data_IF_935105545562
#
_entry.id   IF_935105545562
#
_cell.length_a   1.000
_cell.length_b   1.000
_cell.length_c   1.000
_cell.angle_alpha   90.00
_cell.angle_beta   90.00
_cell.angle_gamma   90.00
#
_symmetry.space_group_name_H-M   'P 1'
#
loop_
_entity.id
_entity.type
_entity.pdbx_description
1 polymer ?
#
# COMPACT_ATOMS: atom_id res chain seq x y z
N UNK A 1 24.62 -19.13 -29.78
CA UNK A 1 25.72 -18.78 -28.94
C UNK A 1 25.07 -17.21 -28.73
N UNK A 2 24.53 -16.95 -27.89
CA UNK A 2 24.61 -15.60 -27.79
C UNK A 2 25.10 -15.26 -26.65
N UNK A 3 25.81 -14.01 -26.18
CA UNK A 3 26.94 -14.01 -25.18
C UNK A 3 25.91 -13.06 -24.74
N UNK A 4 25.50 -13.07 -23.14
CA UNK A 4 24.97 -12.45 -22.02
C UNK A 4 25.77 -11.07 -21.80
N UNK A 5 25.76 -10.00 -22.23
CA UNK A 5 26.74 -8.93 -21.46
C UNK A 5 26.35 -8.85 -20.30
N UNK A 6 27.09 -8.95 -19.00
CA UNK A 6 26.39 -8.62 -17.75
C UNK A 6 27.15 -6.95 -17.88
N UNK A 7 26.54 -6.49 -17.76
CA UNK A 7 26.52 -4.59 -17.20
C UNK A 7 26.52 -4.64 -15.78
N UNK A 8 27.76 -4.39 -15.35
CA UNK A 8 28.12 -3.83 -13.93
C UNK A 8 27.80 -2.53 -13.85
N UNK A 9 26.76 -2.22 -13.39
CA UNK A 9 27.02 0.13 -13.25
C UNK A 9 27.19 0.30 -12.37
N UNK A 10 28.51 0.74 -12.25
CA UNK A 10 28.84 1.10 -11.36
C UNK A 10 27.77 2.98 -11.40
N UNK A 11 27.04 3.04 -9.97
CA UNK A 11 26.01 4.36 -10.05
C UNK A 11 25.44 3.69 -9.04
N UNK A 12 26.66 4.43 -7.56
CA UNK A 12 26.49 5.38 -6.43
C UNK A 12 26.91 6.20 -5.76
N UNK A 13 26.58 7.44 -5.71
CA UNK A 13 26.78 8.53 -5.66
C UNK A 13 25.29 9.74 -5.44
N UNK A 14 24.44 9.15 -5.53
CA UNK A 14 23.18 10.56 -5.67
C UNK A 14 21.85 10.10 -4.34
N UNK A 15 22.14 8.96 -4.00
CA UNK A 15 20.92 8.95 -2.72
C UNK A 15 20.99 9.17 -1.58
N UNK A 16 21.96 9.37 -0.97
CA UNK A 16 22.29 10.00 0.37
C UNK A 16 21.83 11.65 0.47
N UNK A 17 21.47 12.18 -0.87
CA UNK A 17 20.64 13.72 -0.80
C UNK A 17 19.41 13.64 -0.65
N UNK A 18 18.64 12.40 -0.66
CA UNK A 18 17.39 13.05 -1.04
C UNK A 18 16.76 12.99 0.66
N UNK A 19 17.42 12.70 1.92
CA UNK A 19 17.00 12.65 3.22
C UNK A 19 17.35 13.71 3.77
N UNK A 20 18.60 14.87 3.15
CA UNK A 20 19.10 15.91 3.87
C UNK A 20 17.60 16.97 4.03
N UNK A 21 16.93 16.82 3.00
CA UNK A 21 15.86 17.96 2.92
C UNK A 21 14.62 17.22 3.37
N UNK A 22 14.21 16.41 4.04
CA UNK A 22 13.36 15.97 4.55
C UNK A 22 13.23 16.29 6.03
N UNK A 23 11.86 16.21 6.61
CA UNK A 23 12.15 16.76 7.95
C UNK A 23 10.73 15.79 8.48
N UNK A 24 10.25 15.08 9.82
CA UNK A 24 9.56 14.62 10.04
C UNK A 24 8.73 15.52 11.30
N UNK A 25 6.99 15.86 11.38
CA UNK A 25 6.42 16.11 12.40
C UNK A 25 5.58 15.06 13.39
N UNK A 26 5.54 15.33 14.36
CA UNK A 26 4.80 14.44 15.39
C UNK A 26 5.50 14.06 16.67
N UNK A 27 5.20 12.60 16.90
CA UNK A 27 4.24 11.76 16.88
C UNK A 27 2.58 12.43 17.15
N UNK A 28 1.85 12.20 15.99
CA UNK A 28 0.00 12.79 16.21
C UNK A 28 -0.30 11.34 16.79
N UNK A 29 -0.68 11.21 17.76
CA UNK A 29 -0.91 9.73 18.45
C UNK A 29 -2.98 9.98 19.42
N UNK A 30 -3.52 8.49 18.86
CA UNK A 30 -4.75 7.81 19.14
C UNK A 30 -4.72 6.42 19.95
N UNK A 31 -4.76 6.12 20.76
CA UNK A 31 -4.42 5.31 21.44
C UNK A 31 -3.01 4.41 21.28
N UNK A 32 -3.24 3.15 20.51
CA UNK A 32 -2.14 2.94 20.44
C UNK A 32 -1.19 3.15 18.98
N UNK A 33 -1.68 3.74 18.15
CA UNK A 33 -1.47 4.31 16.63
C UNK A 33 -0.66 5.91 16.96
N UNK A 34 0.54 5.92 16.04
CA UNK A 34 1.22 7.23 16.49
C UNK A 34 1.70 7.55 15.19
N UNK A 35 1.11 8.48 14.70
CA UNK A 35 1.61 9.02 13.05
C UNK A 35 2.76 9.67 13.42
N UNK A 36 3.64 9.89 12.27
CA UNK A 36 4.24 10.67 11.59
C UNK A 36 4.54 11.63 10.00
N UNK A 37 4.20 12.48 10.16
CA UNK A 37 4.37 13.12 8.95
C UNK A 37 5.70 13.06 8.36
N UNK A 38 5.93 12.70 7.47
CA UNK A 38 7.11 13.08 6.19
C UNK A 38 6.95 14.41 5.33
N UNK A 39 7.84 15.23 5.87
CA UNK A 39 7.70 16.80 4.94
C UNK A 39 8.98 16.59 3.85
N UNK A 40 8.61 17.12 2.54
CA UNK A 40 9.91 17.19 1.78
C UNK A 40 9.18 18.57 0.70
N UNK A 41 9.82 18.58 -0.46
CA UNK A 41 9.60 19.11 -1.35
C UNK A 41 9.04 18.10 -3.15
N UNK A 42 8.13 18.30 -3.71
CA UNK A 42 7.63 17.45 -4.91
C UNK A 42 9.01 16.74 -5.95
N UNK A 43 9.28 15.39 -5.71
CA UNK A 43 10.04 15.54 -6.79
C UNK A 43 9.62 15.20 -8.52
N UNK A 44 8.23 15.43 -8.29
CA UNK A 44 7.71 14.90 -9.83
C UNK A 44 6.23 15.73 -9.48
N UNK A 45 6.09 17.06 -11.20
CA UNK A 45 5.26 17.69 -11.04
C UNK A 45 3.93 17.02 -11.71
N UNK A 46 4.11 15.65 -11.93
CA UNK A 46 3.39 14.87 -12.64
C UNK A 46 1.80 15.04 -11.78
N UNK A 47 0.47 14.77 -12.24
CA UNK A 47 -0.58 14.49 -12.15
C UNK A 47 -1.15 13.29 -12.06
N UNK A 48 -1.09 12.66 -11.25
CA UNK A 48 -1.86 11.15 -11.06
C UNK A 48 -2.93 10.74 -10.77
N UNK A 49 -4.24 10.14 -11.84
CA UNK A 49 -4.85 9.43 -10.95
C UNK A 49 -4.79 8.56 -9.72
N UNK A 50 -5.52 8.44 -8.78
CA UNK A 50 -5.29 6.82 -7.97
C UNK A 50 -6.17 5.81 -8.79
N UNK A 51 -6.14 4.35 -8.48
CA UNK A 51 -6.84 3.80 -8.81
C UNK A 51 -8.37 3.90 -8.71
N UNK A 52 -8.54 4.34 -7.14
CA UNK A 52 -9.91 4.93 -6.80
C UNK A 52 -10.53 5.60 -7.47
N UNK A 53 -9.74 6.56 -7.72
CA UNK A 53 -10.10 7.91 -8.53
C UNK A 53 -10.53 7.03 -10.25
N UNK A 54 -9.82 6.15 -10.76
CA UNK A 54 -10.02 6.36 -11.98
C UNK A 54 -10.88 4.88 -12.23
N UNK A 55 -11.17 4.23 -11.43
CA UNK A 55 -12.21 3.54 -11.11
C UNK A 55 -13.57 3.85 -11.04
N UNK A 56 -13.89 4.52 -10.53
CA UNK A 56 -15.04 5.57 -10.22
C UNK A 56 -15.66 6.72 -11.32
N UNK A 57 -14.58 7.08 -12.07
CA UNK A 57 -14.65 7.99 -12.79
C UNK A 57 -14.80 7.13 -14.26
N UNK A 58 -14.84 5.63 -14.09
CA UNK A 58 -14.94 4.85 -15.55
C UNK A 58 -13.74 5.30 -16.43
N UNK A 59 -12.38 5.63 -15.85
CA UNK A 59 -11.44 6.10 -16.38
C UNK A 59 -10.16 4.50 -16.76
N UNK A 60 -9.96 3.28 -15.76
CA UNK A 60 -9.97 1.81 -15.59
C UNK A 60 -11.05 1.17 -15.89
N UNK A 61 -10.15 -0.05 -16.16
CA UNK A 61 -10.86 -1.09 -15.76
C UNK A 61 -10.07 -1.76 -15.64
N UNK A 62 -10.52 -3.08 -14.45
CA UNK A 62 -9.77 -4.29 -13.83
C UNK A 62 -10.27 -5.40 -14.56
N UNK A 63 -9.64 -6.24 -14.86
CA UNK A 63 -10.66 -7.62 -15.84
C UNK A 63 -9.68 -9.03 -14.97
N UNK A 64 -10.88 -9.40 -14.56
CA UNK A 64 -10.72 -11.09 -14.37
C UNK A 64 -9.98 -11.87 -15.38
N UNK A 65 -8.98 -12.24 -15.21
CA UNK A 65 -8.23 -13.33 -15.94
C UNK A 65 -8.28 -15.03 -15.85
N UNK A 66 -8.96 -15.30 -14.65
CA UNK A 66 -9.14 -16.39 -14.03
C UNK A 66 -7.79 -17.28 -13.47
N UNK A 67 -6.96 -16.72 -13.87
CA UNK A 67 -5.39 -16.78 -13.04
C UNK A 67 -5.11 -16.06 -11.73
N UNK A 68 -5.06 -17.16 -10.84
CA UNK A 68 -5.03 -16.29 -9.61
C UNK A 68 -3.85 -15.44 -9.13
N UNK A 69 -3.11 -14.99 -9.45
CA UNK A 69 -1.61 -14.03 -9.34
C UNK A 69 -1.77 -13.51 -10.53
N UNK A 70 -2.57 -13.27 -11.52
CA UNK A 70 -3.09 -12.32 -12.61
C UNK A 70 -4.26 -11.61 -12.87
N UNK A 71 -3.95 -10.76 -13.02
CA UNK A 71 -5.51 -9.56 -13.42
C UNK A 71 -5.02 -9.00 -15.04
N UNK A 72 -5.80 -8.12 -15.30
CA UNK A 72 -5.48 -7.45 -16.46
C UNK A 72 -6.06 -6.01 -16.34
N UNK A 73 -5.38 -4.56 -16.71
CA UNK A 73 -5.98 -3.71 -16.56
C UNK A 73 -5.67 -2.52 -17.38
N UNK A 74 -6.77 -1.69 -17.99
CA UNK A 74 -6.55 -1.28 -19.35
C UNK A 74 -7.05 0.13 -18.88
N UNK A 75 -6.28 1.58 -18.97
CA UNK A 75 -6.57 2.89 -18.63
C UNK A 75 -7.37 3.60 -20.21
N UNK A 76 -8.46 3.46 -20.52
CA UNK A 76 -8.99 4.24 -21.41
C UNK A 76 -9.48 5.63 -21.25
N UNK A 77 -8.91 6.50 -20.52
CA UNK A 77 -8.20 7.46 -20.40
C UNK A 77 -7.50 8.58 -20.93
N UNK A 78 -7.44 9.72 -20.95
CA UNK A 78 -6.23 10.47 -21.27
C UNK A 78 -5.01 11.04 -20.54
N UNK A 79 -5.34 10.81 -19.40
CA UNK A 79 -4.47 10.93 -17.84
C UNK A 79 -3.94 9.14 -17.24
N UNK A 80 -2.78 9.60 -16.65
CA UNK A 80 -2.00 8.74 -16.16
C UNK A 80 -2.62 8.45 -14.83
N UNK A 81 -2.42 6.58 -14.38
CA UNK A 81 -3.06 6.28 -13.36
C UNK A 81 -1.81 5.83 -12.05
N UNK A 82 -1.75 6.03 -11.16
CA UNK A 82 -0.87 5.41 -10.32
C UNK A 82 -1.80 3.99 -9.24
N UNK A 83 -1.60 2.91 -9.72
CA UNK A 83 -1.85 1.62 -9.02
C UNK A 83 -1.16 1.48 -8.03
N UNK A 84 -1.28 1.18 -6.11
CA UNK A 84 -0.10 1.11 -5.50
C UNK A 84 -0.77 -0.25 -4.86
N UNK A 85 0.81 -0.93 -4.66
CA UNK A 85 0.83 -2.06 -4.21
C UNK A 85 0.12 -2.12 -2.74
N UNK A 86 -0.72 -3.29 -2.47
CA UNK A 86 -2.01 -3.62 -1.76
C UNK A 86 -3.02 -2.88 -1.63
N UNK A 87 -3.44 -2.22 -3.04
CA UNK A 87 -4.88 -1.97 -3.25
C UNK A 87 -5.57 -3.35 -3.28
N UNK A 88 -7.23 -3.16 -3.16
CA UNK A 88 -7.73 -4.48 -2.68
C UNK A 88 -8.65 -3.76 -3.97
N UNK A 89 -8.84 -4.66 -4.93
CA UNK A 89 -9.83 -4.92 -6.19
C UNK A 89 -11.37 -5.99 -5.20
N UNK A 90 -12.21 -5.45 -5.46
CA UNK A 90 -13.32 -6.16 -5.19
C UNK A 90 -14.26 -6.87 -6.19
N UNK A 91 -14.40 -7.92 -6.18
CA UNK A 91 -15.41 -8.28 -7.92
C UNK A 91 -14.93 -9.71 -7.97
N UNK A 92 -14.75 -9.97 -9.21
CA UNK A 92 -14.61 -10.98 -9.94
C UNK A 92 -14.43 -12.46 -9.16
N UNK A 93 -14.03 -13.14 -9.81
CA UNK A 93 -14.09 -14.91 -8.96
C UNK A 93 -13.29 -14.78 -8.18
N UNK A 94 -12.66 -13.93 -7.08
CA UNK A 94 -12.60 -13.60 -5.72
C UNK A 94 -11.53 -12.07 -5.63
N UNK A 95 -11.80 -11.89 -4.62
CA UNK A 95 -11.12 -10.41 -4.36
C UNK A 95 -9.59 -10.24 -4.17
N UNK A 96 -8.46 -9.34 -4.55
CA UNK A 96 -7.55 -9.19 -4.99
C UNK A 96 -6.94 -8.02 -4.67
N UNK A 97 -5.72 -8.59 -4.20
CA UNK A 97 -4.95 -7.35 -3.36
C UNK A 97 -3.67 -7.64 -4.32
N UNK A 98 -3.48 -5.74 -5.10
CA UNK A 98 -2.33 -6.10 -6.08
C UNK A 98 -0.68 -5.45 -5.40
N UNK A 99 0.38 -6.65 -6.02
CA UNK A 99 1.47 -6.91 -5.70
C UNK A 99 2.46 -5.59 -5.70
N UNK A 100 2.69 -4.96 -6.95
CA UNK A 100 3.10 -3.78 -7.59
C UNK A 100 2.84 -2.53 -7.52
N UNK A 101 3.43 -1.69 -7.20
CA UNK A 101 3.23 -0.40 -7.38
C UNK A 101 2.95 -0.24 -9.64
N UNK A 102 2.12 0.39 -9.81
CA UNK A 102 2.15 0.47 -11.53
C UNK A 102 1.56 1.74 -11.77
N UNK A 103 2.73 2.27 -13.04
CA UNK A 103 2.36 3.92 -13.56
C UNK A 103 1.66 3.06 -15.03
N UNK A 104 -0.03 3.27 -14.75
CA UNK A 104 -0.67 2.89 -16.01
C UNK A 104 -0.72 4.02 -16.84
N UNK A 105 -0.24 4.15 -17.95
CA UNK A 105 0.40 5.33 -18.86
C UNK A 105 -1.63 5.31 -19.50
N UNK A 106 -1.48 6.72 -19.61
CA UNK A 106 -2.78 7.09 -20.96
C UNK A 106 -3.04 6.03 -21.85
N UNK A 107 -4.51 5.85 -22.14
CA UNK A 107 -4.60 4.56 -23.42
C UNK A 107 -3.86 3.45 -23.66
N UNK A 108 -3.50 2.74 -22.22
CA UNK A 108 -2.64 1.69 -21.75
C UNK A 108 -2.90 0.78 -23.02
N UNK A 109 -4.30 0.38 -23.37
CA UNK A 109 -4.47 -1.42 -23.44
C UNK A 109 -4.46 -2.10 -22.67
N UNK A 110 -4.62 -3.21 -22.25
CA UNK A 110 -4.37 -4.22 -21.48
C UNK A 110 -3.04 -3.97 -20.55
N UNK A 111 -2.51 -4.39 -19.80
CA UNK A 111 -1.59 -4.58 -19.74
C UNK A 111 -1.56 -5.35 -18.47
N UNK A 112 -0.50 -6.63 -17.62
CA UNK A 112 -1.09 -7.52 -16.85
C UNK A 112 -0.77 -6.83 -15.67
N UNK A 113 -1.22 -7.37 -14.78
CA UNK A 113 -1.01 -6.94 -13.35
C UNK A 113 -1.62 -7.83 -12.06
N UNK A 114 0.07 -8.17 -11.36
CA UNK A 114 0.52 -9.25 -10.96
C UNK A 114 -0.20 -9.04 -9.45
N UNK A 115 -1.22 -10.14 -9.16
CA UNK A 115 -2.10 -10.18 -7.78
C UNK A 115 -2.39 -11.53 -6.57
N UNK A 116 -2.31 -11.16 -6.00
CA UNK A 116 -2.89 -12.35 -4.94
C UNK A 116 -4.62 -12.55 -4.48
N UNK A 117 -5.06 -13.75 -4.19
CA UNK A 117 -6.26 -13.57 -3.66
C UNK A 117 -6.44 -13.63 -2.28
N UNK A 118 -7.01 -12.42 -1.73
CA UNK A 118 -7.51 -11.96 -0.25
C UNK A 118 -8.71 -12.54 0.03
N UNK A 119 -9.28 -13.51 -0.49
CA UNK A 119 -10.86 -14.05 -0.48
C UNK A 119 -10.38 -15.58 -0.66
N UNK A 120 -10.78 -16.30 -0.12
CA UNK A 120 -10.53 -18.20 -0.18
C UNK A 120 -11.71 -18.74 -0.59
N UNK A 121 -11.53 -19.53 -1.64
CA UNK A 121 -12.87 -20.50 -1.97
C UNK A 121 -13.82 -20.06 -2.86
N UNK A 122 -14.33 -18.75 -2.98
CA UNK A 122 -15.17 -18.33 -4.03
C UNK A 122 -15.00 -18.32 -5.61
N UNK A 123 -15.70 -18.68 -6.51
CA UNK A 123 -15.32 -18.97 -8.15
C UNK A 123 -16.44 -18.65 -8.42
N UNK A 124 -17.90 -18.00 -7.97
CA UNK A 124 -18.95 -17.53 -8.49
C UNK A 124 -19.06 -15.77 -8.13
N UNK A 125 -19.70 -15.58 -9.19
CA UNK A 125 -20.50 -14.48 -8.17
C UNK A 125 -20.79 -13.94 -7.32
N UNK A 126 -20.71 -12.98 -6.87
CA UNK A 126 -21.04 -12.64 -5.38
C UNK A 126 -22.23 -11.58 -5.43
N UNK A 127 -23.25 -11.80 -5.25
CA UNK A 127 -24.55 -10.93 -5.04
C UNK A 127 -24.67 -10.28 -6.66
N UNK A 128 -24.34 -8.55 -6.65
CA UNK A 128 -24.80 -7.70 -7.87
C UNK A 128 -23.23 -7.72 -8.31
N UNK A 129 -22.03 -8.18 -8.16
CA UNK A 129 -20.98 -7.83 -8.48
C UNK A 129 -20.25 -8.79 -9.56
N UNK A 130 -19.83 -7.94 -10.80
CA UNK A 130 -19.74 -9.14 -12.15
C UNK A 130 -18.43 -9.21 -11.95
N UNK A 131 -18.69 -10.21 -12.07
CA UNK A 131 -17.41 -12.15 -12.25
C UNK A 131 -16.24 -11.77 -13.10
N UNK A 132 -16.39 -10.75 -14.15
CA UNK A 132 -15.17 -10.33 -15.46
C UNK A 132 -14.51 -9.63 -14.81
N UNK A 133 -15.19 -8.27 -14.05
CA UNK A 133 -13.83 -7.59 -13.78
C UNK A 133 -14.36 -6.66 -12.20
N UNK A 134 -13.37 -5.93 -12.03
CA UNK A 134 -13.36 -5.43 -10.65
C UNK A 134 -13.77 -4.30 -10.40
N UNK A 135 -14.65 -3.80 -9.21
CA UNK A 135 -14.75 -2.61 -8.30
C UNK A 135 -13.77 -2.04 -7.12
N UNK A 136 -13.91 -0.92 -7.09
CA UNK A 136 -12.63 -1.06 -5.65
C UNK A 136 -12.97 -1.20 -4.55
N UNK A 137 -11.99 -1.62 -3.34
CA UNK A 137 -12.53 -1.50 -1.96
C UNK A 137 -12.11 -0.60 -1.51
N UNK A 138 -12.34 0.87 -1.92
CA UNK A 138 -12.58 2.40 -1.68
C UNK A 138 -11.47 2.63 -0.12
N UNK A 139 -11.77 1.73 0.73
CA UNK A 139 -11.26 1.85 2.17
C UNK A 139 -10.09 0.66 2.43
N UNK A 140 -9.82 -0.10 1.49
CA UNK A 140 -9.34 -1.07 1.37
C UNK A 140 -7.71 -1.12 0.97
N UNK A 141 -6.89 -1.05 1.70
CA UNK A 141 -5.33 -1.38 1.53
C UNK A 141 -4.80 -2.47 2.28
N UNK A 142 -4.08 -3.59 2.15
CA UNK A 142 -3.32 -4.62 3.08
C UNK A 142 -2.26 -4.02 3.72
N UNK A 143 -3.08 -4.65 4.74
CA UNK A 143 -1.88 -4.30 6.13
C UNK A 143 -0.35 -4.79 6.32
N UNK A 144 0.60 -4.21 6.70
CA UNK A 144 2.24 -4.90 6.92
C UNK A 144 2.45 -6.31 6.75
N UNK A 145 1.64 -7.54 7.35
CA UNK A 145 1.53 -8.11 7.02
C UNK A 145 1.46 -9.10 5.86
N UNK A 146 0.28 -8.50 5.55
CA UNK A 146 -0.11 -8.77 4.14
C UNK A 146 0.43 -8.47 2.95
N UNK A 147 1.36 -7.09 3.04
CA UNK A 147 2.28 -6.79 2.18
C UNK A 147 2.98 -7.41 2.53
N UNK A 148 4.05 -7.95 3.31
CA UNK A 148 5.14 -8.40 2.72
C UNK A 148 4.57 -10.21 2.50
N UNK A 149 4.00 -11.04 2.73
CA UNK A 149 3.69 -12.04 2.36
C UNK A 149 3.23 -11.78 0.65
N UNK A 150 2.38 -10.87 0.38
CA UNK A 150 2.55 -10.54 -1.17
C UNK A 150 3.98 -10.45 -1.98
N UNK A 151 4.36 -9.39 -0.93
CA UNK A 151 5.75 -8.32 -1.80
C UNK A 151 6.83 -9.44 -1.38
N UNK A 152 7.37 -10.02 -0.63
CA UNK A 152 8.63 -10.99 -0.48
C UNK A 152 8.44 -12.75 -0.21
N UNK A 153 7.10 -12.72 0.33
CA UNK A 153 7.06 -14.48 0.26
C UNK A 153 6.60 -15.34 -1.02
N UNK A 154 5.67 -14.20 -1.32
CA UNK A 154 4.94 -14.45 -2.97
C UNK A 154 4.49 -15.82 -2.80
N UNK A 155 3.62 -16.40 -1.84
CA UNK A 155 2.84 -17.80 -1.36
C UNK A 155 1.66 -17.01 -1.16
N UNK A 156 0.86 -17.68 -2.14
CA UNK A 156 -0.97 -17.58 -1.94
C UNK A 156 -1.53 -18.10 -0.69
N UNK A 157 -0.78 -19.65 0.00
CA UNK A 157 -1.51 -20.01 1.56
C UNK A 157 -0.98 -18.91 2.57
N UNK A 158 0.19 -18.42 2.37
CA UNK A 158 0.76 -17.28 2.98
C UNK A 158 -0.35 -15.83 3.42
N UNK A 159 -0.90 -15.67 1.85
CA UNK A 159 -1.67 -14.40 2.31
C UNK A 159 -2.83 -14.64 2.43
N UNK A 160 -3.12 -15.97 2.16
CA UNK A 160 -4.99 -16.72 3.21
C UNK A 160 -5.10 -16.70 4.75
N UNK A 161 -3.34 -17.27 4.85
CA UNK A 161 -3.05 -17.28 6.42
C UNK A 161 -3.01 -15.44 7.00
N UNK A 162 -2.74 -14.91 6.66
CA UNK A 162 -2.42 -13.26 7.33
C UNK A 162 -3.99 -12.73 6.96
N UNK A 163 -4.80 -13.13 5.68
CA UNK A 163 -6.59 -12.67 6.28
C UNK A 163 -7.26 -13.04 7.23
N UNK A 164 -6.98 -14.18 7.07
CA UNK A 164 -7.50 -15.31 8.40
C UNK A 164 -6.98 -14.71 9.71
N UNK A 165 -5.65 -14.92 10.57
CA UNK A 165 -5.18 -13.94 11.45
C UNK A 165 -5.99 -12.42 11.63
N UNK A 166 -5.98 -11.55 10.66
CA UNK A 166 -6.01 -10.24 10.65
C UNK A 166 -7.96 -10.23 11.23
N UNK A 167 -8.91 -11.35 10.51
CA UNK A 167 -10.20 -11.41 10.83
C UNK A 167 -10.26 -12.08 12.28
N UNK A 168 -9.66 -13.05 13.07
CA UNK A 168 -9.10 -13.47 13.82
C UNK A 168 -8.67 -12.61 14.89
N UNK A 169 -8.28 -11.82 14.97
CA UNK A 169 -7.89 -10.38 15.74
C UNK A 169 -9.01 -9.24 16.10
N UNK A 170 -8.87 -9.14 14.59
CA UNK A 170 -10.50 -8.03 14.76
C UNK A 170 -11.42 -8.07 15.23
N UNK A 171 -12.17 -9.62 15.23
CA UNK A 171 -13.24 -10.30 15.59
C UNK A 171 -13.00 -10.78 17.69
N UNK A 172 -12.23 -11.12 17.72
CA UNK A 172 -11.24 -10.84 19.17
C UNK A 172 -11.62 -9.92 19.58
N UNK A 173 -10.95 -8.70 19.25
CA UNK A 173 -10.85 -7.57 19.85
C UNK A 173 -12.05 -6.75 19.77
N UNK A 174 -12.59 -6.67 18.98
CA UNK A 174 -13.88 -6.11 19.01
C UNK A 174 -15.00 -6.88 19.45
N UNK A 175 -14.84 -8.22 19.96
CA UNK A 175 -15.68 -8.90 20.27
C UNK A 175 -16.78 -9.47 19.34
N UNK A 176 -16.84 -9.19 18.62
CA UNK A 176 -17.73 -9.74 17.17
C UNK A 176 -17.30 -10.45 15.97
N UNK A 177 -18.00 -11.24 15.64
CA UNK A 177 -17.66 -11.78 14.27
C UNK A 177 -17.46 -10.71 13.17
N UNK A 178 -16.58 -10.59 12.59
CA UNK A 178 -16.40 -9.30 11.17
C UNK A 178 -15.97 -10.11 10.19
N UNK A 179 -16.99 -11.41 9.77
CA UNK A 179 -16.34 -12.28 8.44
C UNK A 179 -17.80 -11.59 8.02
N UNK A 180 -18.05 -11.33 6.56
CA UNK A 180 -19.80 -11.24 6.27
C UNK A 180 -20.18 -12.66 5.65
N UNK A 181 -20.97 -12.91 5.95
CA UNK A 181 -21.49 -13.61 5.48
C UNK A 181 -22.02 -14.52 3.62
N UNK A 182 -21.42 -13.25 3.12
CA UNK A 182 -21.81 -13.69 1.35
C UNK A 182 -20.50 -14.04 0.96
N UNK A 183 -19.45 -13.77 2.09
CA UNK A 183 -18.12 -14.33 1.72
C UNK A 183 -17.44 -14.55 3.15
N UNK A 184 -16.99 -14.91 4.19
CA UNK A 184 -16.33 -15.32 5.27
C UNK A 184 -15.51 -15.07 5.35
N UNK A 185 -14.76 -15.19 4.11
CA UNK A 185 -13.35 -15.12 3.74
C UNK A 185 -12.43 -13.74 3.12
N UNK A 186 -13.57 -13.23 2.56
CA UNK A 186 -12.93 -12.25 1.92
C UNK A 186 -12.88 -10.78 2.99
N UNK A 187 -11.55 -10.62 2.69
CA UNK A 187 -10.75 -9.66 3.79
C UNK A 187 -11.80 -8.10 3.32
N UNK A 188 -11.82 -7.56 2.34
CA UNK A 188 -12.54 -6.34 1.60
C UNK A 188 -13.86 -6.60 2.66
N UNK A 189 -14.84 -7.60 2.43
CA UNK A 189 -16.00 -7.25 2.94
C UNK A 189 -15.78 -7.23 4.62
N UNK A 190 -14.76 -7.75 5.07
CA UNK A 190 -14.04 -7.76 6.54
C UNK A 190 -13.75 -6.71 7.03
N UNK A 191 -13.06 -5.62 6.08
CA UNK A 191 -12.82 -4.27 6.07
C UNK A 191 -13.65 -3.24 6.24
N UNK A 192 -15.13 -3.71 5.11
CA UNK A 192 -16.78 -3.14 5.27
C UNK A 192 -17.10 -3.69 6.22
N UNK A 193 -17.08 -4.19 7.02
CA UNK A 193 -17.83 -4.80 8.29
C UNK A 193 -18.20 -3.34 9.32
N UNK A 194 -19.61 -3.25 9.54
CA UNK A 194 -19.87 -1.94 10.46
C UNK A 194 -19.40 -1.90 11.70
N UNK A 195 -19.02 -3.03 12.57
CA UNK A 195 -18.18 -2.96 13.89
C UNK A 195 -16.66 -2.60 13.45
N UNK A 196 -15.84 -2.71 12.13
CA UNK A 196 -14.72 -2.43 12.09
C UNK A 196 -14.89 -1.02 11.38
N UNK A 197 -15.57 -0.82 11.14
CA UNK A 197 -15.88 0.80 10.13
C UNK A 197 -15.90 1.73 12.23
N UNK A 198 -16.99 1.37 12.83
CA UNK A 198 -17.08 2.20 13.95
C UNK A 198 -16.12 1.78 14.53
N UNK A 199 -14.81 0.89 14.41
CA UNK A 199 -13.83 0.88 15.53
C UNK A 199 -12.84 1.67 15.21
N UNK A 200 -12.84 2.33 14.22
CA UNK A 200 -11.87 3.18 13.53
C UNK A 200 -11.89 5.05 13.37
N UNK A 201 -12.97 4.91 13.76
CA UNK A 201 -13.95 6.29 14.19
C UNK A 201 -13.36 7.45 14.72
N UNK A 202 -13.29 7.24 15.96
CA UNK A 202 -11.98 7.52 16.91
C UNK A 202 -10.60 8.08 16.35
N UNK A 203 -9.79 7.28 15.65
CA UNK A 203 -8.62 7.30 14.71
C UNK A 203 -8.46 8.22 13.69
N UNK A 204 -10.07 8.54 13.21
CA UNK A 204 -10.37 9.31 11.86
C UNK A 204 -10.96 10.38 12.28
N UNK A 205 -11.57 11.00 13.53
CA UNK A 205 -11.94 11.83 13.76
C UNK A 205 -10.41 13.13 14.78
N UNK A 206 -9.39 11.90 16.26
CA UNK A 206 -7.98 13.17 15.67
C UNK A 206 -7.33 13.04 14.58
N UNK A 207 -7.09 12.34 13.77
CA UNK A 207 -5.50 11.61 12.94
C UNK A 207 -6.01 12.32 11.75
N UNK A 208 -6.98 12.23 11.18
CA UNK A 208 -7.40 12.97 9.39
C UNK A 208 -6.86 14.55 9.20
N UNK A 209 -7.35 15.19 9.94
CA UNK A 209 -7.12 16.24 10.51
C UNK A 209 -5.63 17.13 10.42
N UNK A 210 -4.30 16.07 10.50
CA UNK A 210 -3.13 16.26 10.80
C UNK A 210 -2.64 17.05 9.60
N UNK A 211 -2.48 16.83 8.38
CA UNK A 211 -2.31 16.79 7.13
C UNK A 211 -2.71 18.06 6.87
N UNK A 212 -3.78 18.82 7.00
CA UNK A 212 -4.52 20.57 6.57
C UNK A 212 -4.14 21.39 6.91
N UNK A 213 -3.73 22.19 5.90
CA UNK A 213 -2.77 23.59 5.06
C UNK A 213 -1.36 23.05 5.24
N UNK A 214 -1.01 21.69 5.46
CA UNK A 214 0.66 21.64 5.56
C UNK A 214 1.01 20.87 3.78
N UNK A 215 1.28 21.74 2.53
CA UNK A 215 1.23 21.82 1.62
C UNK A 215 2.43 20.74 1.32
N UNK A 216 3.57 20.95 1.91
CA UNK A 216 4.91 20.12 1.86
C UNK A 216 4.78 18.39 2.58
N UNK A 217 3.66 18.18 2.87
CA UNK A 217 3.59 16.67 3.72
C UNK A 217 3.57 15.93 2.18
N UNK A 218 4.33 14.73 2.18
CA UNK A 218 4.27 13.99 1.07
C UNK A 218 4.66 12.39 1.04
N UNK A 219 3.96 12.60 2.54
CA UNK A 219 4.29 10.90 2.83
C UNK A 219 3.62 10.52 4.77
N UNK A 220 3.69 9.73 5.54
CA UNK A 220 3.55 8.77 6.88
C UNK A 220 4.46 8.23 6.74
N UNK A 221 4.61 7.89 8.30
CA UNK A 221 5.24 6.96 9.12
C UNK A 221 4.18 6.93 10.43
N UNK A 222 3.94 5.37 10.34
CA UNK A 222 3.12 4.85 11.63
C UNK A 222 3.49 4.04 12.50
N UNK A 223 3.34 3.83 13.41
CA UNK A 223 3.78 3.22 14.90
C UNK A 223 2.43 2.65 15.44
N UNK A 224 2.72 1.09 15.99
CA UNK A 224 1.49 0.63 16.78
C UNK A 224 2.12 0.10 17.67
N UNK A 225 1.74 0.61 19.04
CA UNK A 225 2.15 -0.12 20.38
C UNK A 225 3.70 0.05 20.59
N UNK A 226 4.19 1.52 20.07
CA UNK A 226 5.25 2.10 20.36
C UNK A 226 6.14 1.30 19.71
N UNK A 227 5.98 0.90 18.33
CA UNK A 227 7.00 0.18 17.67
C UNK A 227 6.64 0.42 16.03
N UNK A 228 7.15 0.96 14.95
CA UNK A 228 7.40 1.37 14.11
C UNK A 228 6.54 0.32 13.41
N UNK A 229 5.65 0.48 12.36
CA UNK A 229 5.59 -0.08 11.48
C UNK A 229 5.60 -0.29 10.18
N UNK A 230 5.57 0.95 9.11
CA UNK A 230 5.78 1.29 7.88
C UNK A 230 5.54 2.58 7.47
N UNK A 231 6.34 2.77 6.83
CA UNK A 231 6.30 4.32 6.17
C UNK A 231 5.74 4.19 4.54
N UNK A 232 5.12 5.08 4.10
CA UNK A 232 4.53 5.66 2.58
C UNK A 232 5.04 7.25 2.28
N UNK A 233 5.98 7.25 1.24
CA UNK A 233 6.31 8.03 0.95
C UNK A 233 6.07 8.60 -1.01
N UNK A 234 5.85 9.96 -1.11
CA UNK A 234 5.38 10.35 -2.49
C UNK A 234 5.91 11.37 -3.33
N UNK A 235 6.16 11.05 -4.58
CA UNK A 235 7.04 11.80 -4.92
C UNK A 235 6.38 13.05 -5.09
N UNK A 236 4.90 13.64 -4.89
CA UNK A 236 4.48 14.71 -4.85
C UNK A 236 3.06 14.92 -3.89
N UNK A 237 3.04 15.91 -2.88
CA UNK A 237 2.13 16.25 -2.27
C UNK A 237 0.84 15.56 -2.89
N UNK A 238 0.24 16.12 -3.74
CA UNK A 238 -0.59 15.88 -4.39
C UNK A 238 -1.37 13.99 -4.20
N UNK A 239 -0.18 13.50 -4.63
CA UNK A 239 -0.41 11.81 -4.69
C UNK A 239 -0.74 11.55 -2.99
N UNK A 240 -0.30 12.11 -2.20
CA UNK A 240 -0.01 11.53 -0.91
C UNK A 240 -1.47 12.21 -0.30
N UNK A 241 -2.04 13.78 -0.51
CA UNK A 241 -2.92 14.22 -0.02
C UNK A 241 -4.43 13.46 -0.63
N UNK A 242 -4.00 12.73 -2.06
CA UNK A 242 -5.29 11.86 -2.34
C UNK A 242 -5.73 10.50 -1.68
N UNK A 243 -4.12 9.79 -1.35
CA UNK A 243 -3.97 8.77 -0.36
C UNK A 243 -4.45 8.59 1.18
N UNK A 244 -4.34 9.88 1.70
CA UNK A 244 -3.98 10.21 2.77
C UNK A 244 -5.11 9.66 3.75
N UNK A 245 -6.37 9.49 3.15
CA UNK A 245 -7.29 8.62 4.30
C UNK A 245 -7.86 7.26 4.13
N UNK A 246 -7.44 6.87 2.92
CA UNK A 246 -7.42 5.76 2.65
C UNK A 246 -5.74 4.97 3.52
N UNK A 247 -4.79 5.47 3.30
CA UNK A 247 -3.65 5.11 4.13
C UNK A 247 -3.91 5.16 6.12
N UNK A 248 -4.63 6.32 6.28
CA UNK A 248 -4.88 5.99 7.60
C UNK A 248 -6.07 5.14 8.27
N UNK A 249 -6.91 5.00 7.63
CA UNK A 249 -7.79 4.04 7.61
C UNK A 249 -7.70 2.39 7.98
N UNK A 250 -6.24 2.26 7.08
CA UNK A 250 -5.39 0.94 6.93
C UNK A 250 -4.78 0.95 8.37
N UNK A 251 -4.07 2.04 8.79
CA UNK A 251 -3.63 2.07 9.50
C UNK A 251 -4.16 1.98 10.92
N UNK A 252 -5.36 2.57 11.03
CA UNK A 252 -6.26 2.69 12.31
C UNK A 252 -7.02 1.19 12.51
N UNK A 253 -7.03 0.47 11.39
CA UNK A 253 -7.93 -0.93 11.23
C UNK A 253 -6.59 -1.96 12.12
N UNK A 254 -5.32 -1.65 11.75
CA UNK A 254 -4.11 -2.40 11.97
C UNK A 254 -4.14 -2.06 13.27
N UNK A 255 -3.85 -1.20 13.75
CA UNK A 255 -4.06 -0.55 15.00
C UNK A 255 -4.99 -1.39 16.07
N UNK A 256 -6.23 -1.01 15.23
CA UNK A 256 -7.43 -2.11 16.18
C UNK A 256 -7.36 -3.86 16.53
N UNK A 257 -6.71 -4.01 15.49
CA UNK A 257 -6.35 -5.68 14.93
C UNK A 257 -5.31 -5.90 16.37
N UNK A 258 -4.55 -4.99 16.81
CA UNK A 258 -3.48 -5.41 17.52
C UNK A 258 -3.55 -4.87 18.98
N UNK A 259 -4.55 -4.12 19.12
CA UNK A 259 -5.13 -3.12 20.27
C UNK A 259 -4.89 -4.46 21.52
N UNK A 260 -3.82 -3.82 22.34
CA UNK A 260 -3.63 -4.58 23.89
C UNK A 260 -4.28 -3.57 25.06
N UNK A 261 -5.61 -3.72 25.39
CA UNK A 261 -6.30 -2.57 25.93
C UNK A 261 -5.51 -2.55 27.31
N UNK A 262 -5.12 -1.62 27.75
CA UNK A 262 -4.56 -1.56 29.14
C UNK A 262 -3.11 -1.47 28.95
N UNK A 263 -2.30 -2.03 28.09
CA UNK A 263 -0.80 -1.93 27.61
C UNK A 263 -0.05 -0.55 27.60
N UNK A 264 0.73 -0.41 27.75
CA UNK A 264 1.59 0.71 28.34
C UNK A 264 3.16 0.46 26.95
N UNK A 265 2.99 1.33 26.32
CA UNK A 265 3.96 1.43 25.27
C UNK A 265 4.96 2.61 25.84
N UNK A 266 6.32 2.13 25.47
CA UNK A 266 7.10 3.36 24.86
C UNK A 266 7.04 4.01 23.29
N UNK A 267 6.45 5.44 23.44
CA UNK A 267 6.54 5.77 22.32
C UNK A 267 7.68 5.81 21.14
N UNK A 268 7.45 5.76 20.00
CA UNK A 268 8.90 5.93 19.17
C UNK A 268 9.29 7.43 18.68
N UNK A 269 10.43 7.46 19.01
CA UNK A 269 10.80 8.74 18.63
C UNK A 269 11.03 9.09 16.79
N UNK A 270 10.90 10.16 16.57
CA UNK A 270 10.74 10.79 15.48
C UNK A 270 12.42 10.48 15.01
N UNK A 271 13.15 10.61 15.83
CA UNK A 271 14.99 9.89 15.40
C UNK A 271 15.28 8.44 15.30
N UNK A 272 14.18 7.45 15.78
CA UNK A 272 14.11 6.05 15.50
C UNK A 272 13.22 6.11 14.15
N UNK A 273 12.19 6.53 13.70
CA UNK A 273 11.94 6.71 12.24
C UNK A 273 12.75 6.73 11.42
N UNK A 274 13.04 7.80 11.61
CA UNK A 274 15.03 8.41 10.54
C UNK A 274 15.73 7.45 10.38
N UNK A 275 16.06 6.57 11.17
CA UNK A 275 17.48 6.00 11.32
C UNK A 275 16.70 4.38 10.87
N UNK A 276 15.36 3.79 10.94
CA UNK A 276 14.90 2.55 10.02
C UNK A 276 14.72 2.79 8.58
N UNK A 277 14.28 4.35 8.70
CA UNK A 277 14.15 4.99 6.72
C UNK A 277 15.38 4.77 5.90
N UNK A 278 16.34 5.12 6.95
CA UNK A 278 17.78 4.78 6.76
C UNK A 278 18.62 4.09 6.56
N UNK A 279 18.39 3.12 7.25
CA UNK A 279 19.26 1.40 7.28
C UNK A 279 17.96 0.93 6.05
N UNK A 280 16.69 1.21 5.63
CA UNK A 280 16.03 -0.04 4.27
C UNK A 280 17.05 1.06 3.41
N UNK A 281 17.28 1.99 3.28
CA UNK A 281 17.74 2.80 2.05
C UNK A 281 19.37 2.64 1.70
N UNK A 282 19.59 2.17 2.81
CA UNK A 282 21.16 1.23 3.11
C UNK A 282 21.28 -0.13 2.32
N UNK A 283 20.26 -0.66 1.84
CA UNK A 283 20.04 -1.97 1.64
C UNK A 283 20.67 -2.40 0.72
N UNK A 284 20.96 -3.56 -0.13
CA UNK A 284 21.31 -4.22 -1.22
C UNK A 284 20.10 -3.70 -2.65
N UNK A 285 20.66 -2.95 -3.63
CA UNK A 285 19.24 -2.59 -4.51
C UNK A 285 18.71 -4.10 -5.35
N UNK A 286 17.90 -4.45 -5.58
CA UNK A 286 17.57 -5.36 -6.61
C UNK A 286 16.68 -4.67 -7.51
N UNK A 287 17.10 -4.44 -9.36
CA UNK A 287 16.12 -3.68 -9.94
C UNK A 287 15.08 -4.57 -10.60
N UNK A 288 14.03 -4.28 -10.76
CA UNK A 288 12.76 -4.67 -11.99
C UNK A 288 12.09 -4.02 -12.47
N UNK A 289 12.40 -4.29 -13.97
CA UNK A 289 11.53 -3.22 -15.04
C UNK A 289 10.12 -4.08 -14.93
N UNK A 290 8.78 -3.34 -14.29
CA UNK A 290 7.83 -4.33 -14.46
C UNK A 290 7.08 -4.00 -15.81
N UNK A 291 7.53 -2.71 -16.36
CA UNK A 291 6.81 -2.43 -17.43
C UNK A 291 7.81 -1.67 -18.59
N UNK A 292 7.45 -0.91 -19.95
CA UNK A 292 8.06 -0.31 -20.43
C UNK A 292 7.84 1.35 -19.41
N UNK A 293 7.33 1.14 -18.36
CA UNK A 293 6.83 2.68 -17.40
C UNK A 293 7.34 3.00 -16.76
N UNK A 294 7.04 1.18 -15.81
CA UNK A 294 7.64 1.38 -14.24
C UNK A 294 9.01 0.37 -14.00
N UNK A 295 9.38 0.82 -13.52
CA UNK A 295 10.79 0.15 -12.82
C UNK A 295 10.77 -0.10 -11.33
N UNK A 296 10.98 -1.06 -10.24
CA UNK A 296 10.66 -1.15 -8.81
C UNK A 296 12.42 -1.48 -8.46
N UNK A 297 12.82 -0.92 -7.80
CA UNK A 297 14.08 -1.12 -7.06
C UNK A 297 13.78 -1.64 -5.38
N UNK A 298 14.13 -2.49 -5.16
CA UNK A 298 13.96 -2.91 -3.92
C UNK A 298 15.43 -3.51 -2.94
N UNK A 299 14.93 -2.38 -2.09
CA UNK A 299 16.45 -2.97 -1.12
C UNK A 299 16.11 -3.10 0.46
N UNK A 300 16.75 -4.12 1.39
CA UNK A 300 16.37 -4.62 1.97
C UNK A 300 17.87 -4.74 3.15
N UNK A 301 17.18 -4.95 4.22
CA UNK A 301 18.70 -5.12 5.23
C UNK A 301 17.93 -6.29 5.99
N UNK A 302 18.44 -6.67 7.20
CA UNK A 302 18.09 -7.87 7.97
C UNK A 302 16.94 -7.08 8.84
N UNK A 303 16.93 -5.88 9.05
CA UNK A 303 15.35 -5.25 10.02
C UNK A 303 14.53 -4.75 8.79
N UNK A 304 14.79 -4.06 8.26
CA UNK A 304 13.84 -3.17 7.15
C UNK A 304 13.85 -3.73 5.62
N UNK A 305 12.57 -3.50 4.78
CA UNK A 305 12.69 -3.14 3.20
C UNK A 305 12.32 -2.13 2.88
N UNK A 306 12.98 -1.65 1.56
CA UNK A 306 12.09 -0.64 0.79
C UNK A 306 12.17 -0.68 -0.78
N UNK A 307 10.62 -0.85 -1.14
CA UNK A 307 10.09 -0.65 -2.38
C UNK A 307 10.34 0.69 -2.82
N UNK A 308 10.81 1.17 -4.19
CA UNK A 308 11.15 2.14 -4.37
C UNK A 308 10.16 2.10 -5.77
N UNK A 309 8.97 2.89 -6.32
CA UNK A 309 8.80 2.57 -7.86
C UNK A 309 9.34 4.04 -8.42
N UNK A 310 9.69 3.82 -9.79
CA UNK A 310 10.25 4.91 -10.68
C UNK A 310 9.29 5.06 -11.91
N UNK A 311 9.00 6.77 -12.48
CA UNK A 311 9.00 6.96 -13.45
C UNK A 311 9.37 6.94 -14.37
N UNK A 312 10.11 6.11 -15.65
CA UNK A 312 10.97 6.17 -16.56
C UNK A 312 10.71 6.72 -17.81
N UNK A 313 9.71 7.45 -17.88
CA UNK A 313 9.68 8.58 -18.75
C UNK A 313 9.54 9.77 -18.38
N UNK A 314 9.99 10.16 -17.03
CA UNK A 314 10.56 11.27 -16.17
C UNK A 314 11.70 11.04 -15.91
N UNK A 315 12.88 10.84 -16.33
CA UNK A 315 14.26 10.28 -15.92
C UNK A 315 14.31 9.97 -14.83
N UNK A 316 13.42 8.65 -14.47
CA UNK A 316 13.58 7.55 -13.85
C UNK A 316 13.52 8.35 -11.78
N UNK A 317 12.43 9.62 -11.96
CA UNK A 317 11.77 10.18 -10.84
C UNK A 317 11.08 8.80 -10.40
N UNK A 318 11.46 8.84 -8.62
CA UNK A 318 10.61 8.18 -8.20
C UNK A 318 9.31 8.77 -7.70
N UNK A 319 8.13 7.79 -7.41
CA UNK A 319 6.86 8.11 -7.47
C UNK A 319 6.31 7.53 -6.19
N UNK A 320 6.41 6.59 -5.52
CA UNK A 320 6.46 6.14 -4.30
C UNK A 320 7.61 5.33 -3.71
N UNK A 321 7.76 5.28 -2.64
CA UNK A 321 8.61 4.58 -1.42
C UNK A 321 7.65 4.20 -0.63
N UNK A 322 7.51 2.80 -0.21
CA UNK A 322 7.10 1.68 0.97
C UNK A 322 8.31 1.21 1.50
N UNK A 323 7.99 1.62 2.82
CA UNK A 323 9.17 0.74 4.09
C UNK A 323 8.44 0.06 4.61
N UNK A 324 9.14 -0.81 4.92
CA UNK A 324 8.18 -2.21 5.64
C UNK A 324 9.43 -2.38 7.15
N UNK A 325 8.85 -2.79 8.37
CA UNK A 325 10.12 -3.26 9.21
C UNK A 325 9.69 -4.52 9.07
N UNK A 326 10.86 -5.14 9.43
CA UNK A 326 10.63 -6.78 9.48
C UNK A 326 10.09 -7.13 11.21
#
# INVERSE_FOLDING_TARGET
MQRMLTRSVLAIASTALCFAQTHLSGPYTHDNLSIFLIHGADTSARRLLTLDEAIDQHKVVVYETRNVNELAVENVSNEDVFIESGDIVKGGAQDRTLKDDLILPSKSGKVSLNSFCVEHGRWTRRGAEDVRTFGEAHQAIASKQLKMAVKMQQDQREVWNRVAEAQAQLSSNLRTDVRATPSPSSFAMTLEAPAVQRSIDGYLEDLAGIVKGKSDVIGYAFAIDGKLNSADVYGSHELFAKLWMKLLRASSVEAVATNKPGAKFEPVSANAVKTALADAESGKGKVTDLTSRTEVIVKETSQNVMFETRDRAQRDAWVHRNYLTK
#
